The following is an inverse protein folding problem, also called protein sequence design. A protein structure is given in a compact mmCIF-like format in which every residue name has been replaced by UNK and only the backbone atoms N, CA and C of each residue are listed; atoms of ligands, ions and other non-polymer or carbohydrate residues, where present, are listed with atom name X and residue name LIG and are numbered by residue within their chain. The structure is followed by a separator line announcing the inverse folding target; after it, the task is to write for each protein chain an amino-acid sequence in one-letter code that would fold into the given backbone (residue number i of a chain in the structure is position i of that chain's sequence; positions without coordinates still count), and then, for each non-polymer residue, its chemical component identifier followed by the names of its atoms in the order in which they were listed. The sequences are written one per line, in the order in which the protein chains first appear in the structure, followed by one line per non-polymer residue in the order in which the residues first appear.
data_IF_422524530068
#
_entry.id   IF_422524530068
#
_cell.length_a   1.000
_cell.length_b   1.000
_cell.length_c   1.000
_cell.angle_alpha   90.00
_cell.angle_beta   90.00
_cell.angle_gamma   90.00
#
_symmetry.space_group_name_H-M   'P 1'
#
loop_
_entity.id
_entity.type
_entity.pdbx_description
1 polymer ?
#
# COMPACT_ATOMS: atom_id res chain seq x y z
N UNK A 1 11.72 8.86 -15.19
CA UNK A 1 12.26 9.78 -15.18
C UNK A 1 12.60 10.65 -14.23
N UNK A 2 10.95 10.96 -14.00
CA UNK A 2 11.38 11.92 -12.32
C UNK A 2 12.39 11.46 -11.30
N UNK A 3 12.29 10.96 -10.85
CA UNK A 3 13.04 10.05 -9.73
C UNK A 3 14.26 10.10 -9.82
N UNK A 4 14.81 9.77 -11.25
CA UNK A 4 16.07 9.50 -11.84
C UNK A 4 17.17 11.25 -11.70
N UNK A 5 16.02 11.57 -12.51
CA UNK A 5 16.48 13.38 -12.34
C UNK A 5 16.99 13.62 -11.32
N UNK A 6 15.93 13.58 -10.21
CA UNK A 6 15.94 14.11 -8.95
C UNK A 6 16.95 13.52 -8.31
N UNK A 7 17.44 12.20 -8.18
CA UNK A 7 18.47 11.67 -7.96
C UNK A 7 19.69 12.06 -8.74
N UNK A 8 19.81 12.26 -9.83
CA UNK A 8 21.20 12.76 -10.54
C UNK A 8 21.22 14.38 -10.09
N UNK A 9 20.26 14.93 -10.11
CA UNK A 9 20.31 16.26 -9.71
C UNK A 9 20.97 16.70 -7.86
N UNK A 10 20.90 15.93 -7.06
CA UNK A 10 21.08 15.84 -5.62
C UNK A 10 22.16 14.44 -5.11
N UNK A 11 23.44 13.99 -6.17
CA UNK A 11 24.14 13.44 -5.76
C UNK A 11 25.09 12.90 -4.82
N UNK A 12 24.91 13.73 -3.78
CA UNK A 12 25.70 14.56 -2.37
C UNK A 12 24.98 13.54 -1.51
N UNK A 13 23.41 13.40 -1.62
CA UNK A 13 22.21 13.38 -0.42
C UNK A 13 21.79 11.96 -0.75
N UNK A 14 21.63 11.36 -2.48
CA UNK A 14 20.26 10.56 -3.20
C UNK A 14 21.67 9.53 -3.85
N UNK A 15 20.92 8.48 -3.63
CA UNK A 15 21.35 7.38 -4.71
C UNK A 15 20.37 6.49 -4.89
N UNK A 16 20.21 5.69 -5.98
CA UNK A 16 18.75 4.62 -6.43
C UNK A 16 19.80 3.42 -5.85
N UNK A 17 18.68 2.78 -5.18
CA UNK A 17 19.03 1.39 -4.83
C UNK A 17 17.70 0.03 -5.49
N UNK A 18 18.29 -0.85 -5.43
CA UNK A 18 17.21 -2.00 -6.24
C UNK A 18 17.81 -3.09 -5.61
N UNK A 19 18.22 -3.45 -4.31
CA UNK A 19 18.63 -4.55 -3.31
C UNK A 19 19.14 -3.81 -2.17
N UNK A 20 18.77 -4.98 -0.90
CA UNK A 20 19.06 -4.83 0.65
C UNK A 20 21.14 -4.70 0.61
N UNK A 21 21.50 -5.14 -0.57
CA UNK A 21 23.13 -4.95 -0.71
C UNK A 21 23.33 -2.81 -0.89
N UNK A 22 22.30 -2.58 -1.92
CA UNK A 22 22.54 -1.26 -2.15
C UNK A 22 22.15 -0.24 -1.33
N UNK A 23 21.25 -0.46 -0.76
CA UNK A 23 20.56 0.79 0.78
C UNK A 23 21.31 0.34 1.57
N UNK A 24 21.95 -0.56 1.99
CA UNK A 24 22.58 -0.91 3.46
C UNK A 24 24.06 0.00 3.15
N UNK A 25 24.94 -0.30 1.30
CA UNK A 25 25.58 0.90 0.90
C UNK A 25 25.80 2.03 1.18
N UNK A 26 24.43 2.61 0.55
CA UNK A 26 23.92 3.85 0.72
C UNK A 26 24.18 4.47 2.13
N UNK A 27 23.55 3.45 3.01
CA UNK A 27 23.41 4.17 4.39
C UNK A 27 24.92 4.42 5.41
N UNK A 28 26.01 3.42 4.95
CA UNK A 28 27.26 3.81 4.97
C UNK A 28 28.07 4.63 4.31
N UNK A 29 27.88 5.56 3.39
CA UNK A 29 28.16 6.56 2.56
C UNK A 29 27.66 7.83 3.01
N UNK A 30 26.59 7.49 4.03
CA UNK A 30 25.05 8.48 4.37
C UNK A 30 24.46 9.09 3.71
N UNK A 31 23.85 7.98 2.41
CA UNK A 31 23.39 8.71 1.95
C UNK A 31 21.82 8.06 1.96
N UNK A 32 20.60 8.98 1.59
CA UNK A 32 19.53 8.48 1.21
C UNK A 32 19.17 7.56 -0.14
N UNK A 33 18.80 5.83 0.12
CA UNK A 33 18.45 4.82 -0.61
C UNK A 33 17.27 5.35 -1.66
N UNK A 34 17.15 5.57 -2.82
CA UNK A 34 15.88 5.79 -3.66
C UNK A 34 15.21 4.84 -3.97
N UNK A 35 14.32 4.19 -3.49
CA UNK A 35 13.63 2.98 -4.42
C UNK A 35 12.20 3.41 -5.09
N UNK A 36 11.95 2.32 -6.61
CA UNK A 36 10.85 2.61 -7.00
C UNK A 36 9.60 1.91 -6.61
N UNK A 37 8.47 2.28 -6.55
CA UNK A 37 7.54 1.22 -6.53
C UNK A 37 6.18 1.62 -7.58
N UNK A 38 5.29 0.80 -8.13
CA UNK A 38 4.23 1.16 -8.86
C UNK A 38 3.44 1.08 -7.56
N UNK A 39 2.57 1.85 -8.16
CA UNK A 39 0.83 1.93 -7.21
C UNK A 39 -0.05 1.78 -7.62
N UNK A 40 -0.64 0.10 -8.41
CA UNK A 40 -1.69 -0.33 -9.24
C UNK A 40 -1.69 -0.78 -10.22
N UNK A 41 -1.42 -1.69 -10.40
CA UNK A 41 -1.06 -2.93 -11.56
C UNK A 41 -1.83 -2.65 -12.82
N UNK A 42 -2.72 -1.68 -12.94
CA UNK A 42 -2.93 -0.95 -14.00
C UNK A 42 -1.97 -0.66 -14.99
N UNK A 43 -0.61 -0.18 -14.36
CA UNK A 43 0.72 0.40 -14.90
C UNK A 43 1.04 -0.87 -15.62
N UNK A 44 0.89 -1.59 -16.07
CA UNK A 44 1.50 -3.46 -16.61
C UNK A 44 0.41 -3.38 -17.88
N UNK A 45 -0.87 -2.79 -18.26
CA UNK A 45 -1.45 -2.76 -19.20
C UNK A 45 -1.82 -4.25 -19.78
N UNK A 46 -1.96 -5.06 -18.55
CA UNK A 46 -2.32 -6.63 -18.48
C UNK A 46 -0.90 -7.44 -19.17
N UNK A 47 0.25 -7.09 -18.99
CA UNK A 47 1.19 -7.86 -20.19
C UNK A 47 2.43 -7.42 -18.54
N UNK A 48 2.81 -9.38 -18.89
CA UNK A 48 4.21 -9.71 -18.45
C UNK A 48 5.41 -9.39 -18.74
N UNK A 49 5.16 -8.35 -19.89
CA UNK A 49 6.21 -8.34 -20.65
C UNK A 49 6.71 -6.78 -19.78
N UNK A 50 5.65 -5.78 -19.78
CA UNK A 50 6.06 -4.41 -19.02
C UNK A 50 6.01 -4.70 -17.41
N UNK A 51 5.58 -5.46 -16.80
CA UNK A 51 6.02 -5.89 -15.81
C UNK A 51 7.55 -6.03 -15.52
N UNK A 52 7.83 -6.79 -16.33
CA UNK A 52 9.38 -7.20 -16.38
C UNK A 52 10.88 -6.21 -16.62
N UNK A 53 9.93 -5.00 -17.57
CA UNK A 53 10.43 -4.09 -18.07
C UNK A 53 10.87 -2.88 -17.06
N UNK A 54 9.58 -2.69 -16.19
CA UNK A 54 9.63 -1.74 -14.99
C UNK A 54 10.38 -2.58 -13.92
N UNK A 55 10.71 -3.82 -13.59
CA UNK A 55 11.98 -4.27 -12.66
C UNK A 55 13.29 -3.97 -13.59
N UNK A 56 13.49 -4.44 -14.91
CA UNK A 56 14.89 -3.47 -15.15
C UNK A 56 15.30 -2.44 -15.22
N UNK A 57 13.87 -1.25 -15.18
CA UNK A 57 14.41 -0.09 -15.14
C UNK A 57 14.16 0.92 -14.00
N UNK A 58 14.47 -0.69 -12.40
CA UNK A 58 14.71 -0.37 -11.55
C UNK A 58 13.70 -0.52 -10.45
N UNK A 59 12.31 -0.59 -10.86
CA UNK A 59 11.19 -0.53 -9.99
C UNK A 59 10.87 -1.87 -9.31
N UNK A 60 10.88 -1.75 -7.58
CA UNK A 60 11.27 -3.24 -6.67
C UNK A 60 10.11 -3.87 -5.98
N UNK A 61 9.19 -2.58 -6.24
CA UNK A 61 7.58 -3.32 -5.66
C UNK A 61 6.29 -2.96 -6.53
N UNK A 62 5.41 -3.74 -6.74
CA UNK A 62 4.26 -3.03 -7.13
C UNK A 62 2.78 -3.29 -6.57
N UNK A 63 2.14 -2.43 -5.57
CA UNK A 63 0.51 -2.34 -4.93
C UNK A 63 -0.20 -3.07 -6.38
N UNK A 64 -0.99 -3.92 -6.39
CA UNK A 64 -1.65 -4.75 -7.39
C UNK A 64 -2.90 -4.09 -7.91
N UNK A 65 -3.36 -3.50 -6.75
CA UNK A 65 -4.49 -2.40 -7.25
C UNK A 65 -4.35 -1.28 -6.79
N UNK A 66 -5.05 -0.11 -7.17
CA UNK A 66 -4.98 1.35 -6.14
C UNK A 66 -6.66 1.27 -5.93
N UNK A 67 -7.36 2.54 -5.55
CA UNK A 67 -8.97 2.79 -5.27
C UNK A 67 -9.80 1.74 -6.66
N UNK A 68 -8.96 1.29 -7.55
CA UNK A 68 -10.00 0.62 -8.37
C UNK A 68 -9.57 -0.76 -8.97
N UNK A 69 -10.42 -1.85 -9.08
CA UNK A 69 -10.43 -3.38 -9.36
C UNK A 69 -9.49 -2.96 -10.94
N UNK A 70 -8.44 -3.75 -11.50
CA UNK A 70 -8.10 -4.05 -12.79
C UNK A 70 -8.75 -4.93 -13.52
N UNK A 71 -8.22 -5.51 -14.50
CA UNK A 71 -8.83 -7.10 -15.50
C UNK A 71 -8.49 -8.15 -14.57
N UNK A 72 -7.15 -8.29 -13.33
CA UNK A 72 -7.38 -9.83 -12.83
C UNK A 72 -7.01 -9.02 -11.56
N UNK A 73 -7.03 -8.18 -10.68
CA UNK A 73 -7.49 -8.29 -8.93
C UNK A 73 -8.18 -6.96 -8.85
N UNK A 74 -9.20 -7.26 -7.47
CA UNK A 74 -10.15 -6.55 -6.85
C UNK A 74 -9.62 -5.81 -5.71
N UNK A 75 -10.10 -4.35 -5.68
CA UNK A 75 -9.24 -3.32 -4.87
C UNK A 75 -10.48 -3.08 -3.50
N UNK A 76 -9.65 -3.17 -2.31
CA UNK A 76 -11.11 -2.03 -1.23
C UNK A 76 -11.58 -1.18 -1.58
N UNK A 77 -11.69 -0.70 -2.92
CA UNK A 77 -12.40 0.17 -3.49
C UNK A 77 -12.24 1.77 -2.75
N UNK A 78 -13.07 2.63 -3.72
CA UNK A 78 -12.98 3.87 -3.21
C UNK A 78 -14.21 4.34 -2.27
N UNK A 79 -13.91 3.97 -0.73
CA UNK A 79 -14.42 3.95 0.12
C UNK A 79 -14.69 5.11 0.97
N UNK A 80 -14.54 5.95 0.28
CA UNK A 80 -14.39 7.96 0.71
C UNK A 80 -15.81 8.22 -0.63
N UNK A 81 -16.17 7.60 -1.39
CA UNK A 81 -17.40 8.08 -2.09
C UNK A 81 -18.42 7.55 -1.93
N UNK A 82 -19.40 8.84 -2.16
CA UNK A 82 -20.93 8.50 -1.55
C UNK A 82 -21.05 7.26 -2.63
N UNK A 83 -22.16 6.29 -1.71
CA UNK A 83 -22.79 5.11 -1.72
C UNK A 83 -21.57 4.10 -2.04
N UNK A 84 -20.47 4.13 -1.65
CA UNK A 84 -19.67 3.29 -1.77
C UNK A 84 -20.32 1.70 -1.16
N UNK A 85 -20.05 0.65 -2.16
CA UNK A 85 -20.71 -0.74 -2.41
C UNK A 85 -19.36 -1.45 -2.48
N UNK A 86 -18.82 -2.02 -1.75
CA UNK A 86 -17.74 -2.92 -1.95
C UNK A 86 -17.54 -4.07 -3.12
N UNK A 87 -19.28 -4.58 -3.12
CA UNK A 87 -19.37 -5.52 -4.46
C UNK A 87 -19.22 -5.23 -5.62
N UNK A 88 -19.44 -4.11 -5.57
CA UNK A 88 -18.86 -2.90 -6.94
C UNK A 88 -17.44 -3.26 -7.65
N UNK A 89 -16.73 -3.66 -6.91
CA UNK A 89 -14.91 -4.06 -6.72
C UNK A 89 -14.89 -5.15 -6.98
N UNK A 90 -15.88 -6.04 -6.96
CA UNK A 90 -15.37 -7.40 -6.82
C UNK A 90 -15.44 -8.17 -8.15
N UNK A 91 -14.79 -8.07 -9.13
CA UNK A 91 -14.81 -7.95 -10.20
C UNK A 91 -14.19 -9.55 -10.84
N UNK A 92 -13.38 -10.42 -9.91
CA UNK A 92 -12.63 -11.54 -10.02
C UNK A 92 -12.74 -12.49 -8.36
N UNK A 93 -13.59 -11.61 -7.58
CA UNK A 93 -13.35 -12.23 -6.15
C UNK A 93 -12.24 -12.73 -5.93
N UNK A 94 -10.96 -11.25 -5.72
CA UNK A 94 -9.86 -11.91 -5.35
C UNK A 94 -8.81 -11.51 -6.73
N UNK A 95 -8.19 -12.90 -6.91
CA UNK A 95 -7.23 -12.58 -7.96
C UNK A 95 -7.50 -13.59 -9.09
N UNK A 96 -7.65 -13.28 -10.50
CA UNK A 96 -8.06 -14.07 -11.57
C UNK A 96 -6.61 -14.68 -11.40
N UNK A 97 -6.85 -16.58 -12.13
CA UNK A 97 -6.04 -16.82 -13.05
C UNK A 97 -4.77 -16.04 -13.82
N UNK A 98 -4.72 -14.89 -14.43
CA UNK A 98 -3.98 -13.88 -14.67
C UNK A 98 -3.13 -13.16 -13.80
N UNK A 99 -4.22 -12.36 -12.37
CA UNK A 99 -3.29 -12.37 -11.37
C UNK A 99 -2.79 -12.85 -11.10
N UNK A 100 -2.71 -14.18 -10.43
CA UNK A 100 -2.11 -15.31 -10.09
C UNK A 100 -0.50 -15.68 -10.89
N UNK A 101 -0.70 -15.07 -12.38
CA UNK A 101 0.68 -15.28 -12.79
C UNK A 101 1.33 -14.30 -12.68
N UNK A 102 0.88 -12.94 -12.86
CA UNK A 102 1.52 -11.82 -12.20
C UNK A 102 2.44 -11.94 -10.70
N UNK A 103 1.77 -12.54 -9.85
CA UNK A 103 1.88 -12.61 -8.86
C UNK A 103 3.59 -13.44 -8.33
N UNK A 104 3.20 -14.67 -9.19
CA UNK A 104 4.34 -15.70 -9.69
C UNK A 104 5.61 -15.04 -10.30
N UNK A 105 5.09 -14.26 -11.41
CA UNK A 105 6.28 -13.48 -12.11
C UNK A 105 7.12 -12.48 -11.19
N UNK A 106 6.05 -11.81 -10.40
CA UNK A 106 6.82 -10.78 -9.21
C UNK A 106 7.70 -11.60 -8.91
N UNK A 107 7.41 -12.39 -7.70
CA UNK A 107 8.47 -13.66 -7.24
C UNK A 107 9.44 -14.26 -8.03
N UNK A 108 9.48 -14.47 -9.42
CA UNK A 108 10.42 -15.06 -10.22
C UNK A 108 11.56 -13.92 -10.00
N UNK A 109 11.31 -12.39 -10.57
CA UNK A 109 11.90 -11.83 -10.91
C UNK A 109 12.49 -10.93 -9.77
N UNK A 110 11.98 -10.89 -8.65
CA UNK A 110 12.71 -10.53 -7.52
C UNK A 110 11.30 -8.84 -7.29
N UNK A 111 10.30 -9.01 -7.32
CA UNK A 111 10.07 -7.76 -7.42
C UNK A 111 8.76 -7.78 -6.02
N UNK A 112 9.27 -6.80 -4.92
CA UNK A 112 7.73 -7.41 -4.09
C UNK A 112 6.43 -7.09 -4.52
N UNK A 113 5.68 -8.27 -3.77
CA UNK A 113 4.29 -7.67 -3.93
C UNK A 113 4.04 -6.88 -2.90
N UNK A 114 2.92 -6.38 -3.38
CA UNK A 114 2.10 -5.49 -2.34
C UNK A 114 1.21 -5.43 -1.85
N UNK A 115 0.15 -5.70 -0.77
CA UNK A 115 -1.18 -6.02 -0.98
C UNK A 115 -2.11 -4.46 -0.43
N UNK A 116 -1.36 -3.49 -0.46
CA UNK A 116 -1.91 -2.18 0.29
C UNK A 116 -3.20 -1.82 -1.29
N UNK A 117 -4.38 -1.52 -0.53
CA UNK A 117 -5.44 -1.08 -1.61
C UNK A 117 -5.98 -2.19 -1.89
N UNK A 118 -5.53 -3.51 -1.90
CA UNK A 118 -6.32 -4.66 -2.45
C UNK A 118 -7.78 -5.06 -1.23
N UNK A 119 -8.53 -5.57 -2.00
CA UNK A 119 -9.40 -6.40 -1.33
C UNK A 119 -9.12 -7.44 -0.28
N UNK A 120 -9.93 -8.05 0.76
CA UNK A 120 -9.48 -8.63 2.13
C UNK A 120 -8.83 -10.38 0.58
N UNK A 121 -10.06 -10.21 0.01
CA UNK A 121 -10.08 -11.85 -0.91
C UNK A 121 -8.51 -11.68 -1.59
N UNK A 122 -8.07 -10.15 -2.30
CA UNK A 122 -7.30 -10.18 -2.99
C UNK A 122 -5.79 -10.57 -2.14
N UNK A 123 -6.01 -9.87 -0.85
CA UNK A 123 -4.60 -9.83 -0.21
C UNK A 123 -4.87 -12.29 0.46
N UNK A 124 -5.93 -12.76 0.20
CA UNK A 124 -5.92 -13.88 0.35
C UNK A 124 -5.10 -14.75 -0.34
N UNK A 125 -5.68 -14.44 -1.68
CA UNK A 125 -4.98 -15.02 -3.15
C UNK A 125 -3.88 -15.12 -3.06
N UNK A 126 -2.97 -13.94 -2.48
CA UNK A 126 -1.19 -13.52 -3.10
C UNK A 126 -0.98 -14.33 -2.46
N UNK A 127 -1.85 -14.48 -0.91
CA UNK A 127 -1.13 -15.28 0.61
C UNK A 127 -0.70 -16.58 -0.05
N UNK A 128 -1.99 -17.39 -0.60
CA UNK A 128 -2.19 -18.39 -0.77
C UNK A 128 -1.10 -18.95 -2.14
N UNK A 129 -1.12 -17.72 -2.91
CA UNK A 129 -0.29 -17.33 -4.59
C UNK A 129 1.12 -17.31 -4.28
N UNK A 130 1.95 -16.85 -3.43
CA UNK A 130 2.84 -15.72 -3.21
C UNK A 130 4.30 -17.25 -2.82
N UNK A 131 5.15 -17.54 -3.36
CA UNK A 131 6.70 -18.01 -2.82
C UNK A 131 6.92 -17.48 -1.79
N UNK A 132 7.59 -16.00 -2.44
CA UNK A 132 8.02 -15.02 -1.58
C UNK A 132 6.96 -14.84 -0.75
N UNK A 133 7.63 -13.99 0.39
CA UNK A 133 7.09 -13.07 1.56
C UNK A 133 6.57 -11.76 1.06
N UNK A 134 5.28 -11.20 1.24
CA UNK A 134 4.71 -10.34 0.50
C UNK A 134 4.33 -8.85 1.72
N UNK A 135 4.09 -7.81 1.33
CA UNK A 135 4.30 -6.81 2.41
C UNK A 135 2.84 -5.69 1.91
N UNK A 136 2.55 -4.53 3.08
CA UNK A 136 1.80 -3.95 2.65
C UNK A 136 2.16 -2.62 2.76
N UNK A 137 2.95 -1.80 1.92
CA UNK A 137 3.73 -0.96 1.34
C UNK A 137 3.00 0.81 2.76
N UNK A 138 1.56 0.56 2.83
CA UNK A 138 1.15 1.64 3.42
C UNK A 138 -0.48 1.05 4.43
N UNK A 139 -0.50 0.40 5.10
CA UNK A 139 -1.67 0.15 5.73
C UNK A 139 -2.00 -0.02 6.76
N UNK A 140 -3.24 -0.21 7.49
CA UNK A 140 -3.48 0.27 9.32
C UNK A 140 -3.91 -0.69 9.81
N UNK A 141 -4.68 -0.92 10.75
CA UNK A 141 -4.81 -1.88 11.70
C UNK A 141 -6.30 -1.93 11.90
N UNK A 142 -7.16 -2.60 10.96
CA UNK A 142 -8.85 -2.70 11.17
C UNK A 142 -9.36 -2.39 12.53
N UNK A 143 -8.90 -3.18 13.55
CA UNK A 143 -9.24 -3.48 14.73
C UNK A 143 -9.17 -2.11 15.69
N UNK A 144 -8.11 -1.39 15.43
CA UNK A 144 -8.34 0.37 15.80
C UNK A 144 -8.90 1.23 15.02
N UNK A 145 -9.34 0.83 13.70
CA UNK A 145 -9.93 1.78 12.57
C UNK A 145 -10.74 1.11 11.44
N UNK A 146 -12.18 1.02 11.37
CA UNK A 146 -12.91 0.09 11.05
C UNK A 146 -13.23 0.61 9.66
N UNK A 147 -11.90 0.20 8.37
CA UNK A 147 -12.57 0.72 7.07
C UNK A 147 -11.63 -0.54 5.98
N UNK A 148 -12.45 -0.79 5.10
CA UNK A 148 -11.91 -1.59 4.10
C UNK A 148 -10.12 -1.76 3.28
N UNK A 149 -9.65 -0.31 3.91
CA UNK A 149 -8.11 -0.39 3.63
C UNK A 149 -7.77 -0.92 4.14
N UNK A 150 -7.97 -0.66 5.72
CA UNK A 150 -7.36 -1.35 6.85
C UNK A 150 -6.98 -2.91 6.86
N UNK A 151 -6.36 -3.63 7.47
CA UNK A 151 -5.76 -5.26 7.19
C UNK A 151 -6.75 -5.75 8.29
N UNK A 152 -7.24 -6.86 8.78
CA UNK A 152 -8.03 -7.83 9.59
C UNK A 152 -6.50 -8.46 10.07
N UNK A 153 -6.94 -8.77 11.84
CA UNK A 153 -5.80 -9.09 12.52
C UNK A 153 -5.67 -10.51 11.66
N UNK A 154 -6.09 -11.46 10.99
CA UNK A 154 -6.10 -12.48 10.13
C UNK A 154 -4.90 -12.32 9.47
N UNK A 155 -4.99 -10.96 8.49
CA UNK A 155 -4.02 -10.67 7.24
C UNK A 155 -3.09 -10.37 8.23
N UNK A 156 -2.65 -9.82 9.00
CA UNK A 156 -1.54 -9.34 9.45
C UNK A 156 -0.67 -10.27 9.79
N UNK A 157 -1.51 -11.29 11.10
CA UNK A 157 -0.94 -12.83 11.26
C UNK A 157 -0.14 -13.35 10.09
N UNK A 158 -0.92 -13.46 9.09
CA UNK A 158 -0.83 -14.27 7.94
C UNK A 158 0.64 -13.55 6.86
N UNK A 159 0.17 -12.77 7.07
CA UNK A 159 1.52 -11.67 6.51
C UNK A 159 2.85 -11.66 7.02
N UNK A 160 2.81 -11.64 8.69
CA UNK A 160 3.92 -11.80 9.70
C UNK A 160 4.26 -13.20 9.65
N UNK A 161 3.34 -14.52 9.73
CA UNK A 161 3.70 -15.92 9.12
C UNK A 161 4.47 -16.47 8.32
N UNK A 162 4.56 -15.18 6.91
CA UNK A 162 5.15 -15.43 5.74
C UNK A 162 6.69 -14.77 5.51
N UNK A 163 6.79 -14.51 6.69
CA UNK A 163 7.91 -13.51 7.10
C UNK A 163 7.70 -12.16 6.37
N UNK A 164 6.34 -11.69 5.87
CA UNK A 164 6.41 -10.25 5.60
C UNK A 164 6.37 -9.14 6.57
N UNK A 165 5.98 -7.92 6.20
CA UNK A 165 5.88 -6.81 6.97
C UNK A 165 4.11 -6.13 6.25
N UNK A 166 3.70 -5.22 7.62
CA UNK A 166 2.95 -4.26 7.77
C UNK A 166 3.74 -3.04 7.81
N UNK A 167 3.43 -2.18 7.15
CA UNK A 167 4.15 -0.85 6.97
C UNK A 167 3.18 0.35 7.38
N UNK A 168 3.22 0.67 8.51
CA UNK A 168 1.33 1.41 9.16
C UNK A 168 1.75 2.45 8.52
N UNK A 169 0.58 2.53 8.06
CA UNK A 169 0.36 4.48 7.27
C UNK A 169 -0.67 5.06 8.29
N UNK A 170 0.07 6.56 7.54
CA UNK A 170 -0.08 7.90 8.99
C UNK A 170 -0.72 8.78 8.62
N UNK A 171 -1.81 8.34 6.72
CA UNK A 171 -3.04 9.01 7.28
C UNK A 171 -4.40 8.92 8.40
N UNK A 172 -5.00 10.19 8.60
CA UNK A 172 -5.50 10.09 10.54
C UNK A 172 -6.84 9.12 10.03
N UNK A 173 -7.27 9.09 8.99
CA UNK A 173 -9.14 8.51 8.73
C UNK A 173 -8.44 6.89 8.89
N UNK A 174 -7.37 6.51 8.80
CA UNK A 174 -6.74 4.69 8.99
C UNK A 174 -6.09 4.87 9.93
N UNK A 175 -6.38 5.89 11.02
CA UNK A 175 -5.96 5.69 12.63
C UNK A 175 -6.84 5.67 13.48
N UNK A 176 -7.45 6.36 13.40
CA UNK A 176 -8.57 6.37 14.30
C UNK A 176 -10.34 6.47 14.03
N UNK A 177 -10.91 5.17 14.86
CA UNK A 177 -12.25 4.83 14.64
C UNK A 177 -13.23 6.01 14.15
N UNK A 178 -12.88 7.01 15.41
CA UNK A 178 -13.96 8.70 15.70
C UNK A 178 -14.30 8.84 14.21
N UNK A 179 -12.74 9.38 13.54
CA UNK A 179 -12.58 9.63 12.54
C UNK A 179 -13.11 8.64 11.22
N UNK A 180 -13.54 7.13 11.61
CA UNK A 180 -13.86 6.71 10.55
C UNK A 180 -15.62 6.54 10.74
N UNK A 181 -16.00 6.87 11.71
CA UNK A 181 -17.53 7.39 11.93
C UNK A 181 -17.67 8.50 11.60
N UNK A 182 -17.44 9.76 11.74
CA UNK A 182 -17.42 11.11 11.26
C UNK A 182 -17.09 10.58 10.08
N UNK A 183 -16.58 10.65 8.68
CA UNK A 183 -16.69 10.53 7.64
C UNK A 183 -17.48 9.44 6.83
N UNK A 184 -17.59 8.44 7.41
CA UNK A 184 -18.76 7.99 7.19
C UNK A 184 -20.39 8.44 7.24
N UNK A 185 -20.28 9.28 7.94
CA UNK A 185 -21.76 9.84 8.60
C UNK A 185 -21.62 11.18 7.37
N UNK A 186 -21.01 11.76 7.06
CA UNK A 186 -20.49 13.24 6.23
C UNK A 186 -20.89 12.52 5.27
N UNK A 187 -20.06 11.56 4.32
CA UNK A 187 -20.42 10.62 3.15
C UNK A 187 -21.97 10.31 2.90
N UNK A 188 -22.91 9.95 4.43
CA UNK A 188 -24.35 9.55 3.76
C UNK A 188 -25.03 10.86 3.36
N UNK A 189 -24.46 12.05 4.61
CA UNK A 189 -25.26 13.06 4.13
C UNK A 189 -25.26 13.62 2.81
N UNK A 190 -23.78 13.34 1.97
CA UNK A 190 -23.89 13.44 0.66
C UNK A 190 -24.32 12.96 -0.19
N UNK A 191 -25.26 11.52 0.17
CA UNK A 191 -25.75 10.96 -0.80
C UNK A 191 -27.12 11.58 -1.65
N UNK A 192 -27.79 12.43 -0.95
CA UNK A 192 -28.69 13.07 -1.60
C UNK A 192 -28.35 14.19 -2.83
N UNK A 193 -28.06 15.04 -2.24
CA UNK A 193 -27.20 15.65 -3.00
C UNK A 193 -26.29 14.96 -4.33
N UNK A 194 -25.43 13.89 -3.87
CA UNK A 194 -24.56 13.25 -4.80
C UNK A 194 -25.61 12.21 -5.89
N UNK A 195 -26.99 12.29 -5.65
CA UNK A 195 -27.89 11.43 -6.68
C UNK A 195 -28.53 12.47 -7.39
N UNK A 196 -29.02 13.65 -7.17
CA UNK A 196 -29.12 15.17 -7.44
C UNK A 196 -28.63 15.12 -8.90
N UNK A 197 -26.91 15.35 -8.34
CA UNK A 197 -25.89 15.68 -9.55
C UNK A 197 -25.50 14.68 -10.73
N UNK A 198 -25.71 13.31 -9.94
CA UNK A 198 -26.11 12.16 -10.83
C UNK A 198 -27.29 12.15 -12.07
N UNK A 199 -28.17 12.78 -11.41
CA UNK A 199 -29.03 13.06 -12.60
C UNK A 199 -29.12 13.58 -13.18
N UNK A 200 -29.18 15.18 -12.93
CA UNK A 200 -28.80 15.97 -13.48
C UNK A 200 -27.32 16.20 -14.90
N UNK A 201 -26.47 15.46 -14.40
CA UNK A 201 -25.59 15.01 -15.81
C UNK A 201 -25.68 13.44 -16.27
N UNK A 202 -26.84 13.02 -15.96
CA UNK A 202 -26.80 11.76 -16.61
C UNK A 202 -26.19 11.25 -17.96
N UNK A 203 -26.35 12.57 -18.76
CA UNK A 203 -25.88 12.10 -20.11
C UNK A 203 -24.26 12.51 -19.92
N UNK A 204 -23.56 12.98 -18.50
CA UNK A 204 -22.15 13.38 -18.66
C UNK A 204 -21.61 13.02 -17.51
N UNK A 205 -21.09 11.45 -17.24
CA UNK A 205 -21.06 10.95 -16.41
C UNK A 205 -19.70 11.43 -15.21
N UNK A 206 -18.79 11.64 -16.09
CA UNK A 206 -17.51 12.76 -16.35
C UNK A 206 -17.73 13.45 -15.09
N UNK A 207 -18.57 14.66 -15.74
CA UNK A 207 -19.04 16.03 -15.16
C UNK A 207 -19.76 15.29 -14.02
N UNK A 208 -20.96 14.69 -13.86
CA UNK A 208 -21.13 14.49 -12.67
C UNK A 208 -20.09 13.80 -11.62
N UNK A 209 -18.96 12.99 -11.97
CA UNK A 209 -18.03 12.86 -11.22
C UNK A 209 -17.20 14.01 -10.21
N UNK A 210 -16.84 14.79 -11.10
CA UNK A 210 -16.23 15.95 -10.78
C UNK A 210 -16.88 16.73 -10.11
N UNK A 211 -18.42 17.09 -10.23
CA UNK A 211 -19.19 17.78 -9.39
C UNK A 211 -19.55 17.28 -8.00
N UNK A 212 -19.44 15.77 -7.87
CA UNK A 212 -19.68 15.01 -6.47
C UNK A 212 -18.01 15.75 -5.79
N UNK A 213 -17.32 14.92 -6.50
CA UNK A 213 -15.92 15.46 -5.82
C UNK A 213 -15.77 16.46 -5.27
N UNK A 214 -16.26 17.86 -6.21
CA UNK A 214 -16.07 19.17 -5.28
C UNK A 214 -16.92 19.46 -4.27
N UNK A 215 -18.24 18.63 -3.89
CA UNK A 215 -19.07 18.34 -2.53
C UNK A 215 -18.22 17.84 -1.42
N UNK A 216 -17.48 16.76 -1.84
CA UNK A 216 -16.60 15.82 -1.08
C UNK A 216 -15.59 16.63 -0.61
N UNK A 217 -15.03 17.32 -1.24
CA UNK A 217 -13.61 18.86 -1.00
C UNK A 217 -14.53 19.72 -0.08
N UNK A 218 -15.78 20.33 0.01
CA UNK A 218 -16.40 21.09 0.59
C UNK A 218 -16.95 20.77 2.30
N UNK A 219 -16.77 19.32 1.86
CA UNK A 219 -16.39 18.81 3.94
C UNK A 219 -15.78 19.75 4.51
N UNK A 220 -16.22 19.96 6.09
CA UNK A 220 -15.52 20.53 6.90
C UNK A 220 -14.23 19.50 7.12
N UNK A 221 -13.02 20.55 7.71
CA UNK A 221 -11.54 19.89 7.70
C UNK A 221 -12.17 18.73 9.04
N UNK A 222 -11.56 17.78 8.90
CA UNK A 222 -11.27 16.66 10.05
C UNK A 222 -10.80 17.28 11.17
N UNK A 223 -10.93 16.74 12.85
CA UNK A 223 -10.29 16.62 13.64
C UNK A 223 -8.90 16.28 13.55
N UNK A 224 -7.71 16.79 14.20
CA UNK A 224 -6.55 16.82 14.49
C UNK A 224 -6.86 15.39 14.77
N UNK A 225 -6.14 14.13 14.54
CA UNK A 225 -5.47 13.16 14.87
C UNK A 225 -4.17 13.16 15.88
N UNK A 226 -4.01 12.85 16.87
CA UNK A 226 -2.58 12.45 17.08
C UNK A 226 -1.56 11.22 16.93
N UNK A 227 -0.15 12.11 16.41
CA UNK A 227 0.83 11.17 16.27
C UNK A 227 0.88 9.88 16.60
N UNK A 228 0.44 9.71 18.26
CA UNK A 228 0.54 8.61 19.15
C UNK A 228 -0.52 7.49 18.48
N UNK A 229 -1.25 7.80 18.06
CA UNK A 229 -2.21 6.86 17.24
C UNK A 229 -1.32 6.03 16.29
N UNK A 230 -0.59 6.31 15.50
CA UNK A 230 0.61 5.38 14.75
C UNK A 230 1.07 4.50 15.46
N UNK A 231 1.57 4.79 16.45
CA UNK A 231 2.01 3.83 17.78
C UNK A 231 1.37 2.99 17.99
N UNK A 232 -0.20 3.28 18.28
CA UNK A 232 -1.04 2.43 18.60
C UNK A 232 -1.04 1.46 18.11
N UNK A 233 -1.30 1.62 16.55
CA UNK A 233 -1.05 1.26 15.28
C UNK A 233 0.13 -0.19 14.90
N UNK A 234 1.29 0.42 15.67
CA UNK A 234 2.42 -0.31 15.49
C UNK A 234 2.42 -1.19 16.20
N UNK A 235 2.15 -0.84 17.85
CA UNK A 235 2.08 -1.76 19.21
C UNK A 235 1.11 -2.79 18.42
N UNK A 236 0.06 -2.88 17.59
CA UNK A 236 -1.04 -3.33 17.46
C UNK A 236 -0.42 -4.71 16.63
N UNK A 237 0.22 -4.23 15.69
CA UNK A 237 0.97 -5.64 15.12
C UNK A 237 1.33 -6.45 15.52
N UNK A 238 2.59 -5.61 15.97
CA UNK A 238 3.49 -6.17 17.42
C UNK A 238 2.76 -7.41 17.79
N UNK A 239 1.91 -7.18 18.72
CA UNK A 239 0.61 -7.96 19.75
C UNK A 239 0.29 -8.95 18.52
N UNK A 240 -0.04 -9.49 17.54
CA UNK A 240 -1.01 -9.74 16.51
C UNK A 240 0.33 -11.07 16.20
N UNK A 241 1.20 -10.13 15.38
CA UNK A 241 2.00 -10.74 14.31
C UNK A 241 3.39 -10.92 14.80
N UNK A 242 4.02 -10.15 16.27
CA UNK A 242 5.25 -9.90 16.36
C UNK A 242 6.05 -9.05 16.01
N UNK A 243 7.26 -8.15 16.81
CA UNK A 243 8.38 -7.73 16.26
C UNK A 243 8.46 -7.48 14.95
N UNK A 244 8.87 -8.27 14.41
CA UNK A 244 9.26 -8.75 12.93
C UNK A 244 8.29 -8.35 11.88
N UNK A 245 7.54 -8.39 12.26
CA UNK A 245 6.21 -8.21 11.23
C UNK A 245 5.89 -6.77 10.59
N UNK A 246 6.18 -5.84 11.28
CA UNK A 246 6.00 -4.14 11.03
C UNK A 246 6.73 -3.55 10.92
N UNK A 247 6.58 -2.44 10.13
CA UNK A 247 6.96 -0.99 9.58
C UNK A 247 6.50 0.17 9.46
N UNK A 248 7.19 1.29 8.49
CA UNK A 248 6.50 2.62 8.04
C UNK A 248 6.39 2.72 7.08
N UNK A 249 5.10 3.37 6.78
CA UNK A 249 5.05 3.66 5.26
C UNK A 249 3.69 4.67 5.40
N UNK A 250 4.27 5.78 5.75
CA UNK A 250 3.63 6.93 5.84
C UNK A 250 3.37 7.95 4.66
N UNK A 251 3.33 7.09 3.51
CA UNK A 251 1.94 8.01 2.40
C UNK A 251 2.02 8.97 2.54
N UNK A 252 3.41 9.91 3.17
CA UNK A 252 3.66 11.57 2.54
C UNK A 252 3.51 12.27 1.60
N UNK A 253 3.05 13.15 1.16
CA UNK A 253 2.65 13.84 -0.37
C UNK A 253 1.46 12.98 -0.88
N UNK A 254 0.89 11.85 -0.63
CA UNK A 254 -0.03 10.88 -1.43
C UNK A 254 -1.11 11.23 -0.09
N UNK A 255 -1.10 11.97 0.93
CA UNK A 255 -1.86 11.67 2.05
C UNK A 255 -2.57 13.27 2.02
N UNK A 256 -3.87 13.55 2.22
CA UNK A 256 -4.55 15.24 2.54
C UNK A 256 -4.35 15.33 4.03
N UNK A 257 -4.26 14.59 5.24
CA UNK A 257 -4.71 15.08 6.49
C UNK A 257 -3.38 13.76 7.41
N UNK A 258 -2.31 14.32 7.01
CA UNK A 258 -1.49 13.96 8.40
C UNK A 258 -1.24 14.08 9.89
N UNK A 259 -1.27 12.93 10.44
CA UNK A 259 -1.45 13.42 12.00
C UNK A 259 -0.88 14.29 12.67
N UNK A 260 -0.95 15.10 13.76
CA UNK A 260 -0.67 16.68 14.45
C UNK A 260 0.42 15.68 15.56
N UNK A 261 1.12 16.26 15.15
CA UNK A 261 2.87 16.23 15.48
C UNK A 261 3.84 15.30 14.81
N UNK A 262 2.90 14.95 13.30
CA UNK A 262 4.01 13.73 12.09
C UNK A 262 3.33 14.60 11.08
N UNK A 263 3.45 16.06 10.67
CA UNK A 263 2.97 16.74 9.80
C UNK A 263 3.98 15.95 8.21
N UNK A 264 5.19 16.12 8.33
CA UNK A 264 6.52 15.72 7.67
C UNK A 264 7.47 14.43 7.72
N UNK A 265 7.93 14.46 6.90
CA UNK A 265 9.20 13.56 7.27
C UNK A 265 10.04 13.41 7.90
N UNK A 266 10.38 15.53 8.20
CA UNK A 266 11.20 16.08 9.67
C UNK A 266 10.61 15.36 11.14
N UNK A 267 9.39 14.83 11.30
CA UNK A 267 8.81 14.65 12.38
C UNK A 267 9.29 13.26 12.59
N UNK A 268 9.45 12.32 11.92
CA UNK A 268 9.84 10.92 11.88
C UNK A 268 10.68 10.06 13.34
N UNK A 269 11.28 11.39 14.04
CA UNK A 269 11.89 11.06 15.08
C UNK A 269 11.11 11.11 16.22
N UNK A 270 10.21 11.21 16.09
CA UNK A 270 9.21 11.42 17.16
C UNK A 270 8.61 10.50 17.42
N UNK A 271 8.87 9.23 16.42
CA UNK A 271 7.67 8.20 16.63
C UNK A 271 8.95 7.32 17.55
N UNK A 272 10.30 7.33 17.06
CA UNK A 272 11.67 6.42 17.54
C UNK A 272 11.59 6.93 19.37
N UNK A 273 10.87 8.07 19.41
CA UNK A 273 11.00 8.78 20.75
C UNK A 273 9.60 8.81 21.55
N UNK A 274 8.31 8.30 21.02
CA UNK A 274 7.35 7.42 21.59
C UNK A 274 7.38 5.87 21.39
N UNK A 275 8.00 5.07 20.62
CA UNK A 275 8.25 3.94 21.27
C UNK A 275 9.38 3.61 21.99
N UNK A 276 10.13 4.30 21.78
CA UNK A 276 11.32 4.12 23.64
C UNK A 276 10.74 4.78 24.84
N UNK A 277 9.64 5.77 24.79
CA UNK A 277 9.09 6.33 25.50
C UNK A 277 7.92 5.31 26.36
N UNK A 278 7.12 4.34 25.35
CA UNK A 278 6.51 3.42 26.00
C UNK A 278 7.36 2.15 26.08
N UNK A 279 8.19 2.10 26.31
CA UNK A 279 9.45 0.93 26.86
C UNK A 279 9.69 -0.23 25.73
N UNK A 280 9.25 -0.23 24.51
CA UNK A 280 10.30 -1.06 23.44
C UNK A 280 11.72 -0.91 23.45
N UNK A 281 11.90 -1.86 23.34
CA UNK A 281 13.70 -1.79 23.11
C UNK A 281 14.20 -1.02 22.04
N UNK A 282 15.54 -1.00 22.13
CA UNK A 282 16.16 -0.53 20.85
C UNK A 282 16.48 -1.17 19.38
N UNK A 283 16.41 -2.37 19.61
CA UNK A 283 16.07 -3.45 18.71
C UNK A 283 14.69 -3.85 18.05
N UNK A 284 13.77 -3.29 18.81
CA UNK A 284 12.58 -3.32 18.43
C UNK A 284 11.98 -2.50 17.71
N UNK A 285 12.78 -1.30 18.05
CA UNK A 285 12.37 -0.02 17.10
C UNK A 285 13.32 0.11 15.87
N UNK A 286 14.75 -0.50 16.11
CA UNK A 286 15.61 -0.28 14.33
C UNK A 286 14.27 -1.68 13.89
N UNK A 287 14.16 -2.36 14.41
CA UNK A 287 12.94 -3.41 13.42
C UNK A 287 11.92 -2.78 12.85
N UNK A 288 10.78 -2.04 13.13
CA UNK A 288 10.33 -1.05 13.05
C UNK A 288 10.90 0.26 11.97
N UNK A 289 11.75 1.11 12.19
CA UNK A 289 12.53 1.95 11.11
C UNK A 289 13.06 1.74 9.89
N UNK A 290 13.19 -0.26 9.61
CA UNK A 290 13.69 -0.32 8.56
C UNK A 290 14.42 -2.11 8.49
N UNK A 291 14.81 -2.29 9.69
CA UNK A 291 15.17 -3.73 9.95
C UNK A 291 14.49 -4.77 9.47
N UNK A 292 13.01 -4.78 9.57
CA UNK A 292 12.28 -5.56 8.97
C UNK A 292 11.64 -5.54 7.41
N UNK A 293 12.19 -4.70 6.92
CA UNK A 293 12.44 -4.07 5.81
C UNK A 293 13.36 -4.32 5.03
N UNK A 294 14.29 -4.12 5.35
CA UNK A 294 15.55 -5.26 4.73
C UNK A 294 15.34 -6.65 5.40
N UNK A 295 15.44 -7.30 5.91
CA UNK A 295 14.82 -8.46 6.32
C UNK A 295 14.01 -9.26 5.14
N UNK A 296 12.98 -8.86 5.12
CA UNK A 296 11.82 -9.56 4.34
C UNK A 296 12.25 -8.79 2.73
N UNK A 297 13.13 -8.05 2.21
CA UNK A 297 13.39 -7.43 0.87
C UNK A 297 14.33 -8.35 0.48
N UNK A 298 15.34 -8.60 1.67
CA UNK A 298 16.33 -9.90 1.25
C UNK A 298 16.18 -11.33 0.94
N UNK A 299 15.07 -11.92 1.44
CA UNK A 299 13.86 -12.83 1.31
C UNK A 299 13.20 -12.74 0.18
N UNK A 300 12.72 -12.10 -0.60
CA UNK A 300 12.33 -11.63 -1.64
C UNK A 300 13.66 -12.05 -3.18
N UNK A 301 14.90 -11.12 -2.76
CA UNK A 301 15.78 -11.64 -3.82
C UNK A 301 16.26 -13.15 -3.52
N UNK A 302 16.14 -13.22 -2.07
CA UNK A 302 16.50 -15.05 -2.22
C UNK A 302 15.71 -15.70 -2.84
N UNK A 303 14.15 -15.72 -3.05
CA UNK A 303 13.15 -16.57 -3.55
C UNK A 303 13.46 -16.29 -5.05
N UNK A 304 13.76 -14.86 -5.80
CA UNK A 304 13.60 -14.72 -6.80
C UNK A 304 15.11 -15.37 -7.39
N UNK A 305 16.61 -15.47 -6.28
CA UNK A 305 16.98 -16.05 -7.04
C UNK A 305 17.18 -17.50 -7.27
N UNK A 306 16.40 -18.48 -6.19
CA UNK A 306 15.72 -20.07 -6.41
C UNK A 306 14.97 -20.17 -7.73
N UNK A 307 14.25 -19.33 -7.94
CA UNK A 307 13.32 -19.12 -9.32
C UNK A 307 14.07 -19.25 -10.66
N UNK A 308 15.29 -18.68 -10.46
CA UNK A 308 16.13 -18.13 -11.89
C UNK A 308 16.21 -18.99 -12.78
N UNK A 309 15.96 -20.25 -12.35
CA UNK A 309 16.13 -21.46 -13.55
C UNK A 309 14.40 -21.28 -14.51
N UNK A 310 13.72 -20.94 -13.33
CA UNK A 310 12.08 -21.30 -14.72
C UNK A 310 11.73 -19.96 -15.25
N UNK A 311 11.43 -20.66 -16.65
CA UNK A 311 10.85 -20.15 -17.28
C UNK A 311 10.26 -18.17 -17.06
N UNK A 312 10.37 -17.26 -17.88
CA UNK A 312 9.70 -16.45 -18.03
C UNK A 312 7.82 -16.30 -18.33
N UNK A 313 7.14 -16.42 -17.07
CA UNK A 313 5.52 -16.86 -17.24
C UNK A 313 5.09 -15.76 -18.80
N UNK A 314 4.48 -16.81 -19.29
CA UNK A 314 4.29 -15.94 -21.08
C UNK A 314 2.57 -16.39 -21.05
N UNK A 315 1.68 -16.61 -20.03
CA UNK A 315 0.21 -16.03 -19.54
C UNK A 315 -0.37 -14.76 -20.16
N UNK A 316 -1.29 -14.75 -20.82
CA UNK A 316 -2.20 -13.48 -21.24
C UNK A 316 -3.36 -13.98 -20.68
N UNK A 317 -3.97 -12.48 -20.36
CA UNK A 317 -5.17 -12.17 -19.90
C UNK A 317 -6.61 -12.47 -21.31
N UNK A 318 -7.23 -13.64 -21.38
CA UNK A 318 -8.26 -13.91 -22.17
C UNK A 318 -9.04 -12.57 -22.58
N UNK A 319 -8.99 -12.03 -23.63
CA UNK A 319 -9.29 -11.10 -24.33
C UNK A 319 -11.34 -11.32 -23.72
N UNK A 320 -11.89 -10.59 -23.42
CA UNK A 320 -12.97 -10.21 -22.97
C UNK A 320 -13.50 -10.23 -24.58
N UNK A 321 -14.05 -11.63 -25.25
CA UNK A 321 -14.90 -11.50 -26.45
C UNK A 321 -16.31 -10.67 -25.48
N UNK A 322 -16.38 -9.94 -26.11
CA UNK A 322 -17.72 -8.97 -25.79
C UNK A 322 -18.67 -9.45 -27.14
N UNK A 323 -19.47 -10.43 -25.91
CA UNK A 323 -21.26 -10.37 -26.56
C UNK A 323 -21.79 -9.22 -25.96
#
# INVERSE_FOLDING_TARGET
DMVQNIVTAHPADLVSAASVAEIRRAKREGKIAILMGIEGGHAIEDSLGALRDFHRLGVRYMTLTHTNSNHWADSAGNFFAPRFDAESYRLHHGLSDFGRAVVREMNRIGMMVDVSHVSDETIDDVLETSRAPVFASHSSCRALASLPRNLTDDHIRRIGAKGGVVMINVSSVFLDQGLVEAARAALDALQEPAERIRQQYESDPKRAQAAIAKLVDALPPRPPVAFTKVVDHIEHVMKVAGPDAVGLGTDFDGIPDPPAGLEDVSKLPRLTEELLRRGHSEEEVRKVLGENFLRFFAKVEEVSRSLAAEPPAADVLPSSTHD
#
